data_IF_530349316495
#
_entry.id   IF_530349316495
#
_cell.length_a   1.000
_cell.length_b   1.000
_cell.length_c   1.000
_cell.angle_alpha   90.00
_cell.angle_beta   90.00
_cell.angle_gamma   90.00
#
_symmetry.space_group_name_H-M   'P 1'
#
loop_
_entity.id
_entity.type
_entity.pdbx_description
1 polymer ?
#
# COMPACT_ATOMS: atom_id res chain seq x y z
N UNK A 1 20.17 24.14 -2.88
CA UNK A 1 20.48 22.47 -3.19
C UNK A 1 20.45 22.74 -4.31
N UNK A 2 21.71 21.89 -4.64
CA UNK A 2 21.62 21.17 -6.00
C UNK A 2 20.72 19.82 -6.23
N UNK A 3 19.76 20.56 -7.20
CA UNK A 3 18.69 18.82 -7.58
C UNK A 3 19.83 18.02 -8.32
N UNK A 4 19.90 17.03 -7.08
CA UNK A 4 20.76 15.59 -8.72
C UNK A 4 19.71 15.14 -9.13
N UNK A 5 19.51 15.05 -10.98
CA UNK A 5 18.63 14.44 -11.48
C UNK A 5 18.58 13.02 -11.28
N UNK A 6 17.43 12.86 -10.59
CA UNK A 6 17.32 10.96 -10.51
C UNK A 6 17.66 10.45 -11.91
N UNK A 7 17.54 11.15 -13.04
CA UNK A 7 17.85 10.05 -14.22
C UNK A 7 18.69 10.20 -14.84
N UNK A 8 19.97 10.85 -13.92
CA UNK A 8 20.76 10.02 -14.65
C UNK A 8 21.93 9.27 -13.40
N UNK A 9 21.51 9.12 -12.98
CA UNK A 9 21.71 8.22 -11.94
C UNK A 9 21.92 6.71 -13.06
N UNK A 10 22.16 5.84 -12.03
CA UNK A 10 22.01 4.41 -13.12
C UNK A 10 20.85 3.69 -12.57
N UNK A 11 20.37 2.73 -13.43
CA UNK A 11 18.35 2.38 -13.65
C UNK A 11 18.67 1.73 -12.83
N UNK A 12 19.79 1.05 -12.08
CA UNK A 12 19.73 0.16 -10.70
C UNK A 12 18.95 0.89 -9.21
N UNK A 13 20.16 2.05 -9.25
CA UNK A 13 19.88 3.12 -7.94
C UNK A 13 18.63 3.86 -8.24
N UNK A 14 17.64 3.76 -9.82
CA UNK A 14 16.89 4.75 -10.02
C UNK A 14 15.21 3.67 -9.34
N UNK A 15 15.88 2.40 -9.89
CA UNK A 15 14.16 1.27 -9.42
C UNK A 15 14.26 1.39 -7.96
N UNK A 16 15.87 1.31 -7.36
CA UNK A 16 15.90 1.28 -5.70
C UNK A 16 14.95 2.24 -4.92
N UNK A 17 15.36 3.87 -5.60
CA UNK A 17 15.07 4.82 -5.01
C UNK A 17 13.36 4.46 -5.24
N UNK A 18 12.63 4.73 -6.80
CA UNK A 18 11.42 4.24 -6.35
C UNK A 18 10.53 3.24 -5.73
N UNK A 19 11.34 2.31 -5.41
CA UNK A 19 10.76 0.82 -4.44
C UNK A 19 10.60 1.85 -3.36
N UNK A 20 11.88 2.28 -2.87
CA UNK A 20 11.44 3.17 -1.34
C UNK A 20 10.82 3.96 -1.29
N UNK A 21 10.40 4.91 -2.42
CA UNK A 21 9.69 6.01 -1.54
C UNK A 21 7.96 5.47 -2.05
N UNK A 22 7.81 4.76 -3.51
CA UNK A 22 6.19 4.04 -3.40
C UNK A 22 5.47 3.26 -2.21
N UNK A 23 6.78 2.68 -1.53
CA UNK A 23 6.84 1.03 -0.84
C UNK A 23 5.38 1.48 0.39
N UNK A 24 5.32 3.03 1.15
CA UNK A 24 4.06 3.05 1.96
C UNK A 24 2.92 4.26 1.35
N UNK A 25 3.41 4.79 -0.06
CA UNK A 25 2.42 5.77 -0.31
C UNK A 25 1.97 5.23 -1.97
N UNK A 26 0.85 5.56 -1.39
CA UNK A 26 -0.29 5.18 -2.47
C UNK A 26 -0.29 6.73 -3.92
N UNK A 27 -0.16 7.66 -3.10
CA UNK A 27 0.11 8.99 -3.73
C UNK A 27 1.09 9.18 -4.71
N UNK A 28 2.45 8.62 -4.28
CA UNK A 28 3.15 8.75 -4.85
C UNK A 28 3.75 7.63 -5.65
N UNK A 29 3.39 6.62 -5.62
CA UNK A 29 3.23 5.17 -7.05
C UNK A 29 2.87 5.73 -8.03
N UNK A 30 1.18 6.05 -7.82
CA UNK A 30 0.76 6.90 -8.91
C UNK A 30 0.75 8.35 -9.49
N UNK A 31 1.46 9.08 -8.51
CA UNK A 31 2.17 10.07 -8.88
C UNK A 31 3.90 10.34 -9.85
N UNK A 32 4.06 8.97 -9.48
CA UNK A 32 5.43 8.80 -10.47
C UNK A 32 4.60 7.79 -11.79
N UNK A 33 3.82 7.18 -11.78
CA UNK A 33 2.97 6.94 -13.18
C UNK A 33 2.91 7.81 -13.85
N UNK A 34 2.27 8.60 -13.29
CA UNK A 34 1.88 9.86 -14.49
C UNK A 34 2.96 10.68 -14.76
N UNK A 35 4.16 10.54 -13.93
CA UNK A 35 4.83 11.86 -14.53
C UNK A 35 5.81 12.21 -15.89
N UNK A 36 6.29 10.81 -16.07
CA UNK A 36 6.99 10.24 -17.76
C UNK A 36 6.83 8.89 -17.55
N UNK A 37 7.59 8.41 -18.96
CA UNK A 37 7.00 7.16 -19.62
C UNK A 37 8.50 6.61 -18.58
N UNK A 38 9.87 6.88 -18.29
CA UNK A 38 10.57 6.63 -17.59
C UNK A 38 10.58 5.91 -15.89
N UNK A 39 9.31 7.10 -15.79
CA UNK A 39 9.50 6.83 -14.21
C UNK A 39 8.43 5.93 -14.14
N UNK A 40 7.39 6.21 -15.15
CA UNK A 40 6.10 5.03 -15.76
C UNK A 40 6.70 3.34 -15.34
N UNK A 41 7.84 3.12 -15.84
CA UNK A 41 8.23 1.87 -16.49
C UNK A 41 9.06 1.84 -14.90
N UNK A 42 9.95 2.36 -14.51
CA UNK A 42 10.38 2.38 -13.21
C UNK A 42 9.59 1.61 -11.77
N UNK A 43 8.07 2.54 -11.49
CA UNK A 43 7.07 2.25 -10.92
C UNK A 43 6.11 0.78 -11.83
N UNK A 44 6.68 0.28 -12.35
CA UNK A 44 5.76 -0.68 -12.92
C UNK A 44 6.83 -2.18 -12.99
N UNK A 45 8.35 -1.98 -12.36
CA UNK A 45 8.89 -2.75 -11.98
C UNK A 45 8.67 -4.08 -11.06
N UNK A 46 9.08 -5.02 -11.08
CA UNK A 46 8.40 -6.21 -10.15
C UNK A 46 8.69 -5.80 -8.74
N UNK A 47 10.15 -5.26 -8.43
CA UNK A 47 10.57 -5.12 -7.09
C UNK A 47 9.78 -4.18 -6.11
N UNK A 48 9.08 -3.47 -7.24
CA UNK A 48 8.06 -2.06 -6.53
C UNK A 48 6.63 -2.85 -6.10
N UNK A 49 5.92 -4.14 -6.55
CA UNK A 49 5.09 -4.81 -6.28
C UNK A 49 5.29 -5.74 -5.41
N UNK A 50 6.42 -6.04 -5.33
CA UNK A 50 6.82 -7.30 -4.18
C UNK A 50 7.19 -6.58 -3.06
N UNK A 51 8.17 -5.41 -2.73
CA UNK A 51 8.17 -4.47 -1.03
C UNK A 51 6.68 -3.54 -1.25
N UNK A 52 6.39 -3.31 -2.11
CA UNK A 52 5.13 -2.57 -1.82
C UNK A 52 4.41 -2.89 -0.44
N UNK A 53 3.98 -1.79 0.56
CA UNK A 53 3.06 -2.32 1.53
C UNK A 53 1.76 -2.24 1.14
N UNK A 54 1.14 -3.05 1.32
CA UNK A 54 -0.44 -2.58 0.51
C UNK A 54 -1.45 -2.85 1.92
N UNK A 55 -0.97 -2.64 2.96
CA UNK A 55 -1.51 -2.50 4.13
C UNK A 55 -1.54 -1.22 4.64
N UNK A 56 -0.76 -0.49 4.10
CA UNK A 56 -0.60 1.16 4.16
C UNK A 56 -1.66 1.93 3.07
N UNK A 57 -2.57 1.09 1.77
CA UNK A 57 -3.21 1.57 0.85
C UNK A 57 -5.13 1.50 1.87
N UNK A 58 -5.52 2.34 1.58
CA UNK A 58 -6.93 2.83 2.26
C UNK A 58 -7.75 1.59 1.53
N UNK A 59 -7.92 0.35 2.40
CA UNK A 59 -9.09 -0.60 1.88
C UNK A 59 -10.49 -0.17 1.57
N UNK A 60 -10.98 1.06 2.78
CA UNK A 60 -11.90 1.75 2.05
C UNK A 60 -12.15 2.56 0.68
N UNK A 61 -11.01 2.83 0.28
CA UNK A 61 -11.34 3.15 -1.05
C UNK A 61 -11.31 1.98 -2.16
N UNK A 62 -11.73 1.90 -3.15
CA UNK A 62 -12.12 0.89 -3.83
C UNK A 62 -10.41 0.39 -4.83
N UNK A 63 -10.26 -0.30 -3.35
CA UNK A 63 -8.32 -0.94 -3.54
C UNK A 63 -8.31 -1.19 -5.74
N UNK A 64 -7.25 -0.44 -6.15
CA UNK A 64 -6.85 -1.16 -7.24
C UNK A 64 -6.81 -2.67 -7.82
N UNK A 65 -8.03 -3.27 -8.02
CA UNK A 65 -8.06 -4.57 -8.42
C UNK A 65 -6.74 -4.99 -9.00
N UNK A 66 -6.20 -4.51 -9.89
CA UNK A 66 -4.69 -4.73 -10.62
C UNK A 66 -3.57 -4.87 -9.50
N UNK A 67 -3.21 -3.29 -8.64
CA UNK A 67 -2.13 -3.36 -7.83
C UNK A 67 -2.21 -4.31 -6.70
N UNK A 68 -3.30 -4.88 -6.50
CA UNK A 68 -3.22 -6.09 -5.52
C UNK A 68 -3.43 -7.68 -6.33
N UNK A 69 -3.36 -7.97 -7.51
CA UNK A 69 -3.18 -8.85 -8.62
C UNK A 69 -1.54 -8.52 -8.62
N UNK A 70 -1.37 -7.85 -8.86
CA UNK A 70 0.16 -7.74 -9.73
C UNK A 70 1.15 -7.67 -8.16
N UNK A 71 1.04 -7.00 -7.02
CA UNK A 71 1.21 -7.74 -5.47
C UNK A 71 1.32 -8.67 -5.65
N UNK A 72 -0.19 -9.60 -5.33
CA UNK A 72 -0.07 -10.99 -5.39
C UNK A 72 0.48 -12.23 -6.59
N UNK A 73 0.88 -11.54 -7.61
CA UNK A 73 1.46 -12.46 -8.46
C UNK A 73 2.85 -12.38 -8.15
N UNK A 74 3.76 -11.31 -7.75
CA UNK A 74 5.03 -11.22 -7.85
C UNK A 74 5.34 -11.62 -5.96
N UNK A 75 4.42 -12.06 -5.67
CA UNK A 75 4.54 -13.04 -4.12
C UNK A 75 4.78 -12.28 -2.91
N UNK A 76 4.27 -10.79 -3.32
CA UNK A 76 3.89 -10.07 -2.05
C UNK A 76 3.57 -9.93 -0.81
N UNK A 77 4.20 -10.21 0.82
CA UNK A 77 4.34 -10.90 1.73
C UNK A 77 3.06 -10.46 2.52
N UNK A 78 2.85 -8.80 2.02
CA UNK A 78 1.45 -8.13 2.71
C UNK A 78 0.34 -8.88 2.03
N UNK A 79 0.49 -8.53 0.68
CA UNK A 79 -0.94 -10.00 0.33
C UNK A 79 -1.20 -11.44 0.80
N UNK A 80 0.29 -11.74 0.92
CA UNK A 80 0.26 -12.99 1.56
C UNK A 80 -0.77 -13.58 2.52
N UNK A 81 -0.17 -12.26 3.35
CA UNK A 81 -0.54 -12.04 4.61
C UNK A 81 -2.04 -11.93 4.77
N UNK A 82 -2.47 -11.26 4.31
CA UNK A 82 -4.39 -10.72 3.70
C UNK A 82 -5.02 -11.64 3.25
N UNK A 83 -4.59 -12.95 2.38
CA UNK A 83 -4.66 -14.00 2.00
C UNK A 83 -5.10 -15.14 2.83
N UNK A 84 -4.36 -14.71 3.68
CA UNK A 84 -4.37 -16.05 4.91
C UNK A 84 -4.96 -15.74 5.60
N UNK A 85 -4.99 -14.39 6.22
CA UNK A 85 -5.70 -13.62 7.56
C UNK A 85 -7.20 -13.89 7.15
N UNK A 86 -7.25 -13.30 6.29
CA UNK A 86 -9.09 -13.39 5.47
C UNK A 86 -9.24 -14.85 4.88
N UNK A 87 -8.86 -15.69 5.18
CA UNK A 87 -9.36 -16.54 4.64
C UNK A 87 -10.15 -17.55 5.55
N UNK A 88 -10.25 -17.24 7.27
CA UNK A 88 -10.42 -17.76 8.12
C UNK A 88 -11.65 -16.47 8.51
N UNK A 89 -11.71 -15.09 7.97
CA UNK A 89 -12.94 -14.49 8.55
C UNK A 89 -14.14 -14.31 7.34
N UNK A 90 -15.71 -14.85 7.85
CA UNK A 90 -16.41 -14.70 7.18
C UNK A 90 -16.10 -12.93 6.64
N UNK A 91 -16.93 -13.16 4.69
CA UNK A 91 -17.12 -11.75 3.83
C UNK A 91 -17.94 -10.92 4.33
N UNK A 92 -18.69 -11.13 5.56
CA UNK A 92 -19.87 -9.84 5.99
C UNK A 92 -19.20 -9.23 7.06
N UNK A 93 -17.95 -9.96 7.84
CA UNK A 93 -17.52 -9.35 8.90
C UNK A 93 -16.48 -8.44 8.05
N UNK A 94 -15.54 -8.58 7.02
CA UNK A 94 -14.65 -7.76 6.35
C UNK A 94 -15.21 -6.85 5.83
N UNK A 95 -16.71 -6.80 5.25
CA UNK A 95 -17.58 -5.72 4.30
C UNK A 95 -17.67 -4.87 5.84
N UNK A 96 -18.33 -5.24 7.28
CA UNK A 96 -18.77 -4.44 8.17
C UNK A 96 -17.34 -3.77 8.43
N UNK A 97 -16.20 -4.55 8.35
CA UNK A 97 -15.20 -3.45 9.00
C UNK A 97 -14.54 -2.65 8.19
N UNK A 98 -14.78 -2.81 6.49
CA UNK A 98 -14.89 -1.84 5.60
C UNK A 98 -16.09 -0.64 5.58
N UNK A 99 -17.01 -0.81 6.38
CA UNK A 99 -18.10 -0.01 5.89
C UNK A 99 -17.55 0.98 7.64
N UNK A 100 -16.77 0.58 8.82
CA UNK A 100 -16.48 0.85 9.47
C UNK A 100 -15.32 1.80 9.10
N UNK A 101 -14.25 1.59 8.76
CA UNK A 101 -13.66 2.70 8.42
C UNK A 101 -13.78 3.87 7.64
N UNK A 102 -14.97 3.06 6.44
CA UNK A 102 -15.45 4.44 5.58
C UNK A 102 -16.37 5.51 6.77
N UNK A 103 -16.89 4.72 7.31
CA UNK A 103 -17.74 5.73 8.06
C UNK A 103 -17.35 6.83 9.26
N UNK A 104 -16.20 6.45 9.78
CA UNK A 104 -15.05 7.67 10.12
C UNK A 104 -15.13 8.59 9.22
N UNK A 105 -15.02 9.55 9.44
CA UNK A 105 -14.84 10.50 8.23
C UNK A 105 -12.93 10.95 8.34
N UNK A 106 -13.03 9.94 6.99
CA UNK A 106 -11.47 9.78 6.29
C UNK A 106 -11.24 9.85 5.29
N UNK A 107 -12.62 10.43 4.46
CA UNK A 107 -12.25 10.87 3.02
C UNK A 107 -11.43 12.22 2.40
N UNK A 108 -10.98 11.77 1.42
CA UNK A 108 -9.75 12.95 0.77
C UNK A 108 -8.40 13.44 2.06
N UNK A 109 -7.41 12.63 1.84
CA UNK A 109 -6.28 13.26 2.22
C UNK A 109 -6.08 12.66 3.66
N UNK A 110 -6.13 12.57 4.60
CA UNK A 110 -5.49 12.58 5.93
C UNK A 110 -4.95 11.11 6.33
N UNK A 111 -5.22 10.18 5.19
CA UNK A 111 -4.76 8.77 5.39
C UNK A 111 -3.07 8.83 5.95
N UNK A 112 -2.42 9.72 5.99
CA UNK A 112 -0.88 9.89 5.86
C UNK A 112 -0.84 10.82 7.36
N UNK A 113 -2.10 11.05 8.33
CA UNK A 113 -1.81 11.96 9.71
C UNK A 113 -1.28 10.29 10.59
N UNK A 114 -0.85 11.12 11.51
CA UNK A 114 0.34 9.87 12.52
C UNK A 114 -1.24 9.50 13.10
N UNK A 115 -2.22 10.41 13.56
CA UNK A 115 -4.05 9.63 14.01
C UNK A 115 -4.44 8.32 13.62
N UNK A 116 -4.14 8.42 12.01
CA UNK A 116 -4.43 7.42 11.05
C UNK A 116 -3.45 6.06 11.49
N UNK A 117 -2.61 6.00 11.37
CA UNK A 117 -1.54 5.19 12.02
C UNK A 117 -1.93 5.25 13.12
N UNK A 118 -1.94 5.61 14.41
CA UNK A 118 -2.08 5.14 15.10
C UNK A 118 -3.72 3.88 15.81
N UNK A 119 -4.41 4.56 14.47
CA UNK A 119 -5.67 3.65 14.85
C UNK A 119 -5.41 2.71 14.13
N UNK A 120 -4.60 2.64 13.49
CA UNK A 120 -4.55 1.07 12.63
C UNK A 120 -3.73 0.47 13.41
N UNK A 121 -3.05 1.35 14.06
CA UNK A 121 -1.93 0.27 14.97
C UNK A 121 -2.91 -0.34 15.87
N UNK A 122 -3.59 0.34 16.61
CA UNK A 122 -4.63 0.42 17.70
C UNK A 122 -5.39 -0.88 17.24
N UNK A 123 -6.46 -0.82 16.02
CA UNK A 123 -7.23 -1.57 15.46
C UNK A 123 -6.30 -2.83 15.17
N UNK A 124 -5.11 -3.07 14.75
CA UNK A 124 -4.10 -4.57 14.25
C UNK A 124 -4.58 -5.03 16.00
N UNK A 125 -3.27 -4.04 16.64
CA UNK A 125 -3.20 -4.79 17.99
C UNK A 125 -4.58 -5.43 19.06
N UNK A 126 -5.38 -4.09 18.70
CA UNK A 126 -6.72 -4.78 19.89
C UNK A 126 -7.55 -6.06 18.84
N UNK A 127 -7.59 -5.58 17.46
CA UNK A 127 -8.50 -7.05 17.33
C UNK A 127 -7.79 -8.48 16.25
N UNK A 128 -6.43 -7.93 16.25
CA UNK A 128 -5.27 -9.52 15.73
C UNK A 128 -5.05 -10.12 17.05
N UNK A 129 -4.45 -9.28 18.07
CA UNK A 129 -4.55 -10.26 19.35
C UNK A 129 -5.59 -10.55 20.39
N UNK A 130 -7.08 -10.19 19.78
CA UNK A 130 -7.92 -11.55 20.56
C UNK A 130 -8.54 -12.39 19.57
N UNK A 131 -7.66 -12.86 18.87
CA UNK A 131 -7.78 -14.22 17.70
C UNK A 131 -6.34 -14.96 18.14
N UNK A 132 -5.70 -14.65 18.91
CA UNK A 132 -4.91 -15.44 19.10
C UNK A 132 -4.39 -16.14 20.99
N UNK A 133 -5.90 -15.66 21.70
CA UNK A 133 -6.25 -15.86 22.76
C UNK A 133 -7.53 -17.41 22.82
#
# INVERSE_FOLDING_TARGET
>A
MEYFPLLELPEEIQALVVERVVRNSFQDLYGLKASSKSMKALAERRGVYYFYDVLSVPWGFNMPSQLLKSCYAEGNPSTLYIKGYFHGIPREWVQRIGKLVQSVKWGWGLWHSDEFRQNRALFISKFVSSFYR
#
